data_IF_754870638727
#
_entry.id   IF_754870638727
#
_cell.length_a   1.000
_cell.length_b   1.000
_cell.length_c   1.000
_cell.angle_alpha   90.00
_cell.angle_beta   90.00
_cell.angle_gamma   90.00
#
_symmetry.space_group_name_H-M   'P 1'
#
loop_
_entity.id
_entity.type
_entity.pdbx_description
1 polymer ?
#
# COMPACT_ATOMS: atom_id res chain seq x y z
N UNK A 1 -21.78 -43.89 1.01
CA UNK A 1 -22.71 -42.72 1.48
C UNK A 1 -21.40 -41.68 2.77
N UNK A 2 -20.68 -40.34 2.06
CA UNK A 2 -21.26 -40.04 1.10
C UNK A 2 -19.54 -39.66 0.84
N UNK A 3 -18.40 -39.50 -0.11
CA UNK A 3 -17.83 -39.06 -0.89
C UNK A 3 -17.58 -37.29 -0.90
N UNK A 4 -17.43 -36.60 0.07
CA UNK A 4 -17.22 -35.02 0.54
C UNK A 4 -15.93 -34.68 -0.49
N UNK A 5 -16.25 -34.40 -1.76
CA UNK A 5 -15.32 -33.95 -2.56
C UNK A 5 -15.22 -32.28 -2.05
N UNK A 6 -14.34 -32.12 -1.18
CA UNK A 6 -14.15 -30.37 -1.01
C UNK A 6 -14.11 -29.77 -2.58
N UNK A 7 -14.67 -29.09 -3.04
CA UNK A 7 -14.22 -28.17 -4.34
C UNK A 7 -13.02 -27.02 -3.32
N UNK A 8 -11.97 -27.16 -4.06
CA UNK A 8 -10.71 -26.27 -3.51
C UNK A 8 -11.60 -25.18 -4.47
N UNK A 9 -11.65 -24.11 -3.36
CA UNK A 9 -12.01 -22.79 -4.21
C UNK A 9 -11.02 -22.45 -5.44
N UNK A 10 -12.10 -21.63 -6.76
CA UNK A 10 -11.20 -21.46 -7.49
C UNK A 10 -10.09 -20.44 -7.19
N UNK A 11 -8.66 -20.59 -7.18
CA UNK A 11 -7.52 -19.75 -6.89
C UNK A 11 -7.96 -18.71 -7.80
N UNK A 12 -8.92 -17.49 -7.07
CA UNK A 12 -9.41 -16.25 -8.11
C UNK A 12 -8.31 -15.87 -7.40
N UNK A 13 -7.74 -14.63 -8.41
CA UNK A 13 -6.40 -14.02 -7.87
C UNK A 13 -7.26 -12.65 -7.63
N UNK A 14 -6.31 -11.86 -6.56
CA UNK A 14 -7.16 -10.67 -6.08
C UNK A 14 -8.01 -10.07 -6.75
N UNK A 15 -7.64 -9.91 -8.45
CA UNK A 15 -8.24 -9.02 -9.13
C UNK A 15 -9.95 -9.69 -9.82
N UNK A 16 -10.17 -10.78 -9.43
CA UNK A 16 -11.55 -11.33 -9.31
C UNK A 16 -12.03 -11.18 -8.23
N UNK A 17 -11.92 -10.33 -7.06
CA UNK A 17 -12.47 -9.93 -6.08
C UNK A 17 -11.81 -8.48 -5.77
N UNK A 18 -12.73 -7.79 -6.80
CA UNK A 18 -12.28 -6.32 -6.27
C UNK A 18 -12.56 -5.61 -5.21
N UNK A 19 -13.50 -5.87 -4.24
CA UNK A 19 -13.20 -5.35 -2.79
C UNK A 19 -12.25 -6.18 -1.95
N UNK A 20 -11.58 -7.15 -1.87
CA UNK A 20 -10.17 -7.68 -1.32
C UNK A 20 -9.23 -6.56 -1.77
N UNK A 21 -9.26 -6.43 -3.36
CA UNK A 21 -8.14 -5.61 -3.53
C UNK A 21 -8.41 -4.30 -3.23
N UNK A 22 -9.18 -3.51 -3.03
CA UNK A 22 -9.85 -2.40 -2.51
C UNK A 22 -9.57 -2.53 -1.00
N UNK A 23 -9.96 -3.23 -0.39
CA UNK A 23 -9.26 -3.54 1.15
C UNK A 23 -7.82 -3.28 1.75
N UNK A 24 -7.48 -4.56 0.88
CA UNK A 24 -5.37 -4.26 1.37
C UNK A 24 -5.01 -3.32 0.57
N UNK A 25 -5.37 -2.78 -0.10
CA UNK A 25 -4.88 -0.96 -0.59
C UNK A 25 -5.43 -0.37 0.32
N UNK A 26 -6.01 0.32 1.12
CA UNK A 26 -6.94 0.85 1.82
C UNK A 26 -6.25 0.66 3.25
N UNK A 27 -6.11 -0.41 3.35
CA UNK A 27 -5.25 -0.63 4.84
C UNK A 27 -3.89 -0.93 4.97
N UNK A 28 -3.20 -0.79 3.51
CA UNK A 28 -1.65 -0.56 3.69
C UNK A 28 -1.37 1.01 4.12
N UNK A 29 -2.72 1.80 3.25
CA UNK A 29 -2.51 3.79 3.98
C UNK A 29 -2.87 3.35 5.59
N UNK A 30 -3.87 2.91 5.87
CA UNK A 30 -4.50 2.79 7.21
C UNK A 30 -3.03 2.64 7.85
N UNK A 31 -2.60 1.54 7.82
CA UNK A 31 -1.17 1.13 8.62
C UNK A 31 0.03 2.12 8.23
N UNK A 32 0.48 2.45 7.44
CA UNK A 32 1.31 3.10 7.15
C UNK A 32 1.21 4.52 8.11
N UNK A 33 -0.36 4.78 8.02
CA UNK A 33 -0.67 6.31 8.83
C UNK A 33 -0.63 6.12 10.50
N UNK A 34 -0.30 4.50 10.18
CA UNK A 34 -0.87 4.15 12.61
C UNK A 34 0.70 4.19 12.94
N UNK A 35 1.77 3.34 11.65
CA UNK A 35 3.04 3.53 12.17
C UNK A 35 3.36 5.16 12.12
N UNK A 36 3.01 6.19 11.39
CA UNK A 36 3.53 7.27 11.74
C UNK A 36 3.10 8.24 12.76
N UNK A 37 1.52 8.16 12.91
CA UNK A 37 1.25 8.40 14.18
C UNK A 37 2.05 8.15 15.48
N UNK A 38 1.91 6.73 15.33
CA UNK A 38 2.94 6.40 16.66
C UNK A 38 4.93 7.07 16.45
N UNK A 39 5.25 7.15 15.26
CA UNK A 39 6.52 7.67 15.31
C UNK A 39 6.67 8.94 15.87
N UNK A 40 5.34 9.55 15.60
CA UNK A 40 5.17 11.26 15.78
C UNK A 40 4.60 11.82 17.12
N UNK A 41 4.49 10.57 17.90
CA UNK A 41 3.89 10.77 18.83
C UNK A 41 4.74 11.87 20.17
N UNK A 42 5.50 12.24 19.82
CA UNK A 42 6.26 13.42 20.49
C UNK A 42 6.11 14.27 20.62
N UNK A 43 5.66 14.67 18.57
CA UNK A 43 5.14 16.02 18.51
C UNK A 43 3.95 16.27 18.74
N UNK A 44 3.60 17.44 19.52
CA UNK A 44 2.12 17.70 20.21
C UNK A 44 1.29 17.71 18.62
N UNK A 45 1.64 18.88 17.85
CA UNK A 45 0.53 19.18 16.86
C UNK A 45 0.44 17.39 15.83
N UNK A 46 1.59 16.80 15.45
CA UNK A 46 1.02 15.91 14.94
C UNK A 46 0.55 14.41 15.39
N UNK A 47 0.96 14.40 16.93
CA UNK A 47 0.02 13.71 17.70
C UNK A 47 -1.46 14.08 17.82
N UNK A 48 -1.55 15.27 17.88
CA UNK A 48 -3.50 15.44 17.95
C UNK A 48 -3.96 15.37 16.71
N UNK A 49 -3.04 15.68 15.30
CA UNK A 49 -3.56 15.83 13.97
C UNK A 49 -4.12 14.48 14.24
N UNK A 50 -3.05 12.90 14.29
CA UNK A 50 -2.92 11.93 14.04
C UNK A 50 -4.21 11.57 14.93
N UNK A 51 -4.77 12.04 16.38
CA UNK A 51 -6.05 11.43 17.04
C UNK A 51 -7.27 12.36 16.43
N UNK A 52 -6.92 12.72 16.14
CA UNK A 52 -8.47 13.51 14.81
C UNK A 52 -8.36 12.70 13.70
N UNK A 53 -7.68 12.22 12.88
CA UNK A 53 -7.53 11.60 11.80
C UNK A 53 -7.76 10.01 12.05
N UNK A 54 -8.08 9.32 13.66
CA UNK A 54 -8.46 8.16 13.78
C UNK A 54 -9.42 8.33 14.43
N UNK A 55 -10.31 9.26 15.21
CA UNK A 55 -11.41 9.59 15.38
C UNK A 55 -12.43 9.46 14.35
N UNK A 56 -12.22 10.00 12.41
CA UNK A 56 -12.61 9.98 11.45
C UNK A 56 -12.29 8.65 10.74
N UNK A 57 -11.56 7.70 11.77
CA UNK A 57 -11.19 6.87 10.06
C UNK A 57 -10.89 5.62 11.19
N UNK A 58 -10.93 5.25 12.25
CA UNK A 58 -10.65 4.44 12.99
C UNK A 58 -11.78 3.34 12.87
N UNK A 59 -13.50 3.28 12.65
CA UNK A 59 -14.27 2.58 12.44
C UNK A 59 -13.64 2.10 10.89
N UNK A 60 -13.23 2.79 10.23
CA UNK A 60 -12.88 2.13 8.51
C UNK A 60 -11.88 1.25 8.74
N UNK A 61 -11.08 1.72 9.45
CA UNK A 61 -9.52 1.21 9.79
C UNK A 61 -9.63 -0.35 10.44
N UNK A 62 -10.67 -0.38 11.54
CA UNK A 62 -11.03 -1.55 12.18
C UNK A 62 -11.57 -2.66 11.16
N UNK A 63 -12.52 -1.73 10.63
CA UNK A 63 -13.47 -2.86 9.39
C UNK A 63 -12.85 -3.36 8.72
N UNK A 64 -11.94 -2.58 8.12
CA UNK A 64 -10.80 -3.37 6.90
C UNK A 64 -9.97 -4.50 7.12
N UNK A 65 -9.84 -4.03 8.53
CA UNK A 65 -8.92 -5.00 9.35
C UNK A 65 -9.56 -6.28 9.56
N UNK A 66 -10.57 -6.52 10.08
CA UNK A 66 -11.94 -7.39 10.47
C UNK A 66 -11.55 -8.38 9.00
N UNK A 67 -12.22 -7.48 8.30
CA UNK A 67 -12.70 -8.49 6.49
C UNK A 67 -11.13 -8.72 6.24
N UNK A 68 -9.70 -8.61 6.36
CA UNK A 68 -8.53 -8.61 5.67
C UNK A 68 -8.37 -10.17 7.26
N UNK A 69 -8.59 -9.76 7.86
CA UNK A 69 -8.27 -10.90 8.97
C UNK A 69 -9.18 -12.23 8.55
N UNK A 70 -10.58 -12.51 8.03
CA UNK A 70 -11.64 -12.88 7.98
C UNK A 70 -10.61 -13.73 6.36
N UNK A 71 -10.54 -12.87 5.36
CA UNK A 71 -9.66 -13.57 4.18
C UNK A 71 -8.38 -14.05 4.53
N UNK A 72 -7.29 -13.65 5.48
CA UNK A 72 -6.41 -14.17 5.57
C UNK A 72 -7.07 -15.61 6.26
N UNK A 73 -7.67 -16.10 7.43
CA UNK A 73 -8.06 -17.11 8.29
C UNK A 73 -7.43 -16.57 9.53
N UNK A 74 -7.18 -15.28 9.83
CA UNK A 74 -6.63 -14.66 11.03
C UNK A 74 -7.28 -14.61 12.08
N UNK A 75 -7.20 -15.73 13.30
CA UNK A 75 -7.78 -15.33 14.41
C UNK A 75 -8.19 -13.87 15.06
N UNK A 76 -9.32 -13.37 15.59
CA UNK A 76 -10.01 -12.10 15.91
C UNK A 76 -9.46 -11.44 17.00
N UNK A 77 -9.10 -12.39 17.70
CA UNK A 77 -8.96 -12.23 19.68
C UNK A 77 -7.75 -11.66 19.92
N UNK A 78 -7.10 -11.69 18.90
CA UNK A 78 -5.46 -11.18 19.63
C UNK A 78 -5.15 -9.92 19.43
N UNK A 79 -4.67 -9.07 20.64
CA UNK A 79 -4.56 -7.65 20.94
C UNK A 79 -4.17 -7.49 19.52
N UNK A 80 -3.26 -7.68 18.75
CA UNK A 80 -2.57 -7.32 17.86
C UNK A 80 -2.82 -7.16 16.29
N UNK A 81 -3.88 -7.92 15.99
CA UNK A 81 -4.85 -7.97 14.87
C UNK A 81 -4.22 -7.12 13.45
N UNK A 82 -4.53 -6.14 13.97
CA UNK A 82 -3.64 -4.88 12.68
C UNK A 82 -2.23 -5.15 12.05
N UNK A 83 -1.53 -5.65 13.64
CA UNK A 83 0.00 -5.82 12.70
C UNK A 83 0.14 -7.03 12.37
N UNK A 84 -1.21 -8.35 12.84
CA UNK A 84 -0.64 -9.86 12.04
C UNK A 84 -0.90 -9.22 10.73
N UNK A 85 -2.04 -8.79 10.69
CA UNK A 85 -2.61 -8.48 9.09
C UNK A 85 -1.65 -7.91 8.40
N UNK A 86 -0.80 -6.72 8.68
CA UNK A 86 0.03 -6.21 8.12
C UNK A 86 1.46 -7.23 8.36
N UNK A 87 1.80 -8.08 8.60
CA UNK A 87 2.50 -9.16 8.69
C UNK A 87 2.07 -10.08 7.44
N UNK A 88 1.08 -10.46 7.24
CA UNK A 88 0.51 -11.39 6.25
C UNK A 88 0.55 -10.82 5.05
N UNK A 89 0.62 -9.70 4.84
CA UNK A 89 0.41 -8.77 3.86
C UNK A 89 1.85 -8.34 3.53
N UNK A 90 2.75 -8.64 4.52
CA UNK A 90 4.36 -8.37 3.80
C UNK A 90 5.05 -7.07 4.30
N UNK A 91 3.95 -6.07 4.95
CA UNK A 91 3.99 -5.20 5.21
C UNK A 91 5.08 -4.54 6.23
N UNK A 92 5.60 -3.33 6.50
CA UNK A 92 6.40 -3.27 7.38
C UNK A 92 5.25 -2.59 8.50
N UNK A 93 5.65 -3.40 10.15
CA UNK A 93 5.53 -3.54 11.34
C UNK A 93 6.04 -2.30 12.42
N UNK A 94 6.82 -1.21 11.60
CA UNK A 94 7.59 -0.50 12.18
C UNK A 94 8.12 0.61 10.99
N UNK A 95 8.35 1.79 11.62
CA UNK A 95 9.08 2.94 10.85
C UNK A 95 10.29 3.51 11.28
N UNK A 96 11.62 2.65 10.26
CA UNK A 96 12.93 2.91 10.69
C UNK A 96 13.58 4.33 9.97
N UNK A 97 13.52 5.42 10.95
CA UNK A 97 13.40 6.76 10.03
C UNK A 97 14.80 7.40 10.07
N UNK A 98 15.52 7.89 10.06
CA UNK A 98 16.46 8.98 10.50
C UNK A 98 16.06 10.18 11.38
N UNK A 99 16.83 11.15 12.53
CA UNK A 99 16.26 11.74 13.00
C UNK A 99 15.61 12.81 12.50
N UNK A 100 16.03 13.38 11.40
CA UNK A 100 15.94 14.38 10.11
C UNK A 100 14.43 14.32 9.12
N UNK A 101 14.61 12.99 9.12
CA UNK A 101 13.51 12.41 8.13
C UNK A 101 12.62 12.33 8.94
N UNK A 102 12.12 11.74 10.35
CA UNK A 102 11.41 11.60 11.43
C UNK A 102 11.16 13.33 11.62
N UNK A 103 11.92 14.09 11.77
CA UNK A 103 11.24 15.35 12.12
C UNK A 103 10.93 16.49 10.62
N UNK A 104 11.04 16.01 9.28
CA UNK A 104 10.11 16.09 8.21
C UNK A 104 8.95 15.48 8.23
N UNK A 105 8.12 14.22 8.62
CA UNK A 105 7.39 13.67 8.27
C UNK A 105 6.49 14.38 9.51
N UNK A 106 7.20 14.32 10.74
CA UNK A 106 6.18 14.53 11.73
C UNK A 106 5.32 16.52 11.67
N UNK A 107 6.48 16.92 11.30
CA UNK A 107 6.37 18.32 11.01
C UNK A 107 5.23 18.29 9.34
N UNK A 108 4.99 17.47 8.71
CA UNK A 108 4.21 17.60 8.25
C UNK A 108 2.60 16.96 7.85
N UNK A 109 3.05 15.82 8.80
CA UNK A 109 1.93 14.75 9.18
C UNK A 109 0.20 15.48 8.94
N UNK A 110 0.62 17.18 10.06
CA UNK A 110 -1.09 18.10 10.62
C UNK A 110 -1.92 18.10 8.95
N UNK A 111 -1.36 18.44 7.82
CA UNK A 111 -1.66 19.57 6.58
C UNK A 111 -1.80 18.09 5.84
N UNK A 112 -0.73 17.11 5.48
CA UNK A 112 -1.17 15.33 4.75
C UNK A 112 -2.20 15.26 5.50
N UNK A 113 -2.97 14.93 6.69
CA UNK A 113 -3.64 13.58 7.46
C UNK A 113 -5.17 14.59 7.34
N UNK A 114 -5.26 16.15 6.84
CA UNK A 114 -6.32 16.91 6.50
C UNK A 114 -6.63 17.19 5.31
N UNK A 115 -5.92 15.74 4.29
CA UNK A 115 -5.93 16.00 2.79
C UNK A 115 -7.34 15.03 2.57
N UNK A 116 -8.26 15.18 1.88
CA UNK A 116 -9.22 14.22 1.52
C UNK A 116 -9.11 12.87 1.10
N UNK A 117 -7.84 12.49 0.54
CA UNK A 117 -7.58 11.26 0.31
C UNK A 117 -7.06 10.57 1.36
N UNK A 118 -6.59 10.90 2.74
CA UNK A 118 -6.46 10.36 3.54
C UNK A 118 -7.68 10.59 4.60
N UNK A 119 -8.81 10.17 3.93
CA UNK A 119 -10.37 9.41 4.30
C UNK A 119 -10.57 8.47 4.15
N UNK A 120 -10.23 7.31 4.88
CA UNK A 120 -10.07 6.05 4.66
C UNK A 120 -11.38 5.42 3.83
N UNK A 121 -12.53 6.02 4.08
CA UNK A 121 -13.81 5.45 3.79
C UNK A 121 -13.66 6.15 2.24
N UNK A 122 -14.11 7.38 2.19
CA UNK A 122 -14.25 7.77 0.43
C UNK A 122 -12.98 7.24 -0.09
N UNK A 123 -11.49 7.00 0.49
CA UNK A 123 -10.30 6.39 -0.77
C UNK A 123 -10.69 4.87 -0.68
N UNK A 124 -11.52 4.07 -0.17
CA UNK A 124 -12.59 2.54 -0.35
C UNK A 124 -13.22 3.08 -1.46
N UNK A 125 -14.03 3.51 -1.36
CA UNK A 125 -15.07 4.03 -2.18
C UNK A 125 -14.59 3.69 -4.00
N UNK A 126 -13.96 4.98 -3.49
CA UNK A 126 -12.44 5.27 -4.92
C UNK A 126 -12.05 4.42 -5.69
N UNK A 127 -11.15 3.38 -5.04
CA UNK A 127 -10.53 2.64 -5.01
C UNK A 127 -11.00 1.46 -5.65
N UNK A 128 -12.98 1.33 -5.03
CA UNK A 128 -13.26 0.15 -5.52
C UNK A 128 -13.72 0.22 -7.13
N UNK A 129 -14.23 1.37 -6.90
CA UNK A 129 -14.42 2.12 -8.76
C UNK A 129 -13.81 2.10 -9.40
N UNK A 130 -12.04 2.27 -9.19
CA UNK A 130 -10.63 2.14 -9.97
C UNK A 130 -11.07 0.44 -10.45
N UNK A 131 -10.74 -0.15 -9.47
CA UNK A 131 -10.32 -1.79 -9.64
C UNK A 131 -11.92 -2.35 -10.22
N UNK A 132 -13.06 -2.08 -10.45
CA UNK A 132 -13.70 -2.79 -10.82
C UNK A 132 -14.04 -2.00 -12.21
N UNK A 133 -13.08 -1.57 -12.62
CA UNK A 133 -12.69 -1.19 -13.97
C UNK A 133 -12.43 -2.37 -14.66
N UNK A 134 -13.33 -2.56 -15.75
CA UNK A 134 -12.27 -4.09 -16.55
C UNK A 134 -10.97 -3.84 -17.57
N UNK A 135 -10.96 -2.19 -18.07
CA UNK A 135 -9.80 -2.16 -18.39
C UNK A 135 -8.25 -1.31 -16.80
N UNK A 136 -9.11 -1.60 -16.01
CA UNK A 136 -7.84 -1.36 -14.82
C UNK A 136 -6.08 -1.42 -15.39
N UNK A 137 -6.23 -2.56 -15.53
CA UNK A 137 -4.79 -3.30 -15.61
C UNK A 137 -4.25 -2.67 -17.23
N UNK A 138 -5.12 -1.96 -17.41
CA UNK A 138 -4.86 -1.50 -19.21
C UNK A 138 -4.70 0.30 -19.18
N UNK A 139 -4.75 0.76 -17.99
CA UNK A 139 -3.96 2.25 -17.73
C UNK A 139 -2.45 2.13 -17.78
N UNK A 140 -2.05 2.39 -19.00
CA UNK A 140 -0.86 3.02 -18.64
C UNK A 140 -0.76 3.61 -17.48
N UNK A 141 0.45 4.16 -17.00
CA UNK A 141 0.52 4.85 -16.21
C UNK A 141 1.34 6.13 -16.91
N UNK A 142 0.55 7.37 -16.71
CA UNK A 142 0.95 8.40 -17.75
C UNK A 142 2.49 8.34 -17.53
N UNK A 143 3.55 8.37 -18.37
CA UNK A 143 5.23 8.14 -18.20
C UNK A 143 5.38 9.72 -17.65
N UNK A 144 5.51 9.79 -16.69
CA UNK A 144 6.27 10.93 -15.90
C UNK A 144 7.18 11.68 -16.66
N UNK A 145 6.76 12.22 -17.87
CA UNK A 145 7.73 13.38 -18.62
C UNK A 145 9.18 13.50 -18.57
N UNK A 146 9.93 12.69 -18.43
CA UNK A 146 11.35 12.68 -18.18
C UNK A 146 11.99 14.60 -18.91
N UNK A 147 11.74 15.40 -18.05
CA UNK A 147 12.10 16.81 -18.49
C UNK A 147 13.10 16.64 -17.30
N UNK A 148 14.08 16.25 -17.05
CA UNK A 148 15.35 17.20 -17.61
C UNK A 148 16.93 16.12 -17.94
N UNK A 149 16.52 15.38 -19.28
CA UNK A 149 17.77 14.56 -19.66
C UNK A 149 18.74 15.79 -19.88
N UNK A 150 20.09 16.01 -19.50
CA UNK A 150 20.64 16.97 -19.68
C UNK A 150 21.67 15.69 -21.10
N UNK A 151 21.96 16.57 -21.85
CA UNK A 151 23.23 15.34 -22.94
C UNK A 151 24.26 15.25 -22.56
N UNK A 152 24.31 13.85 -22.54
CA UNK A 152 25.66 13.48 -23.23
C UNK A 152 26.44 13.60 -24.66
N UNK A 153 27.10 14.33 -24.72
CA UNK A 153 27.50 13.79 -26.73
C UNK A 153 28.44 12.50 -26.50
N UNK A 154 27.76 12.21 -27.61
CA UNK A 154 28.29 10.76 -28.16
C UNK A 154 29.78 10.82 -28.65
N UNK A 155 30.46 10.10 -28.47
CA UNK A 155 31.42 9.34 -29.59
C UNK A 155 31.42 8.10 -30.22
N UNK A 156 31.17 7.68 -31.17
CA UNK A 156 31.02 6.48 -31.62
C UNK A 156 32.25 6.09 -32.69
N UNK A 157 32.76 5.19 -32.72
CA UNK A 157 33.56 4.50 -33.01
C UNK A 157 33.72 3.03 -33.72
N UNK A 158 33.00 2.83 -34.89
CA UNK A 158 33.30 1.13 -35.24
C UNK A 158 34.61 0.64 -34.91
N UNK A 159 34.38 -0.63 -34.56
CA UNK A 159 35.00 -1.38 -35.96
C UNK A 159 34.21 -3.20 -35.45
N UNK A 160 34.17 -3.47 -36.84
CA UNK A 160 33.21 -5.23 -36.94
C UNK A 160 34.30 -5.34 -37.24
N UNK A 161 35.05 -6.54 -36.80
CA UNK A 161 35.90 -8.02 -36.92
C UNK A 161 35.29 -9.26 -36.43
N UNK A 162 34.30 -9.79 -36.83
CA UNK A 162 34.51 -11.32 -37.88
C UNK A 162 35.37 -12.19 -37.46
N UNK A 163 34.51 -13.48 -36.93
CA UNK A 163 35.04 -14.50 -36.86
C UNK A 163 36.42 -15.33 -36.44
N UNK A 164 35.95 -17.23 -35.87
CA UNK A 164 36.62 -17.76 -35.89
C UNK A 164 37.31 -17.92 -34.34
N UNK A 165 36.59 -19.69 -33.41
CA UNK A 165 36.89 -20.49 -33.49
C UNK A 165 38.22 -21.16 -33.27
N UNK A 166 37.87 -21.96 -32.20
CA UNK A 166 38.89 -22.97 -31.68
C UNK A 166 40.06 -23.01 -30.81
N UNK A 167 40.58 -22.95 -29.82
CA UNK A 167 41.29 -24.17 -29.27
C UNK A 167 40.52 -24.21 -27.98
#
# INVERSE_FOLDING_TARGET
MANATEALPPHAYAFDQPEILATQRVFGIGNAITLLGQTCEADPNASASYAQWLINNGATLQRITIRLADYYRLPHQEIDLQQRVAATMHLKSQLNLSDDAKFEACASLPETLALPSMNLSKRYDAVLLEVKNPDYLKKKRPAVAAEDKQPDPVESSDDREEQNRSE
#
